data_IF_767062704269
#
_entry.id   IF_767062704269
#
_cell.length_a   1.000
_cell.length_b   1.000
_cell.length_c   1.000
_cell.angle_alpha   90.00
_cell.angle_beta   90.00
_cell.angle_gamma   90.00
#
_symmetry.space_group_name_H-M   'P 1'
#
loop_
_entity.id
_entity.type
_entity.pdbx_description
1 polymer ?
#
# COMPACT_ATOMS: atom_id res chain seq x y z
N UNK A 1 31.74 -10.62 -56.82
CA UNK A 1 32.06 -11.05 -55.40
C UNK A 1 30.60 -10.83 -54.77
N UNK A 2 30.54 -12.01 -53.79
CA UNK A 2 29.03 -11.99 -52.99
C UNK A 2 29.69 -11.61 -52.17
N UNK A 3 28.86 -10.60 -51.61
CA UNK A 3 28.78 -9.67 -50.11
C UNK A 3 28.25 -10.55 -48.93
N UNK A 4 29.13 -11.44 -48.28
CA UNK A 4 28.82 -12.42 -47.52
C UNK A 4 28.24 -11.70 -46.31
N UNK A 5 26.55 -11.95 -46.22
CA UNK A 5 25.98 -11.61 -44.98
C UNK A 5 26.71 -12.07 -44.10
N UNK A 6 27.04 -11.73 -42.97
CA UNK A 6 27.99 -12.25 -41.79
C UNK A 6 26.33 -12.14 -41.14
N UNK A 7 26.14 -13.16 -40.53
CA UNK A 7 24.93 -13.50 -39.79
C UNK A 7 25.35 -12.57 -38.80
N UNK A 8 24.72 -11.55 -38.32
CA UNK A 8 25.03 -10.85 -36.88
C UNK A 8 23.97 -11.67 -35.77
N UNK A 9 24.68 -12.06 -35.13
CA UNK A 9 24.65 -13.58 -34.43
C UNK A 9 23.61 -12.78 -33.25
N UNK A 10 22.72 -14.10 -33.19
CA UNK A 10 21.41 -13.79 -32.44
C UNK A 10 21.52 -13.46 -30.87
N UNK A 11 22.49 -12.83 -30.46
CA UNK A 11 22.64 -12.15 -29.51
C UNK A 11 22.69 -10.84 -29.26
N UNK A 12 22.11 -10.01 -30.41
CA UNK A 12 22.35 -8.34 -30.54
C UNK A 12 21.55 -7.91 -29.31
N UNK A 13 22.34 -7.38 -28.74
CA UNK A 13 21.75 -5.94 -27.39
C UNK A 13 20.58 -5.78 -27.64
N UNK A 14 20.01 -5.33 -29.21
CA UNK A 14 19.12 -4.69 -29.49
C UNK A 14 17.35 -5.72 -29.26
N UNK A 15 17.97 -6.93 -29.61
CA UNK A 15 16.83 -8.16 -29.67
C UNK A 15 16.46 -8.13 -27.81
N UNK A 16 17.64 -8.71 -27.28
CA UNK A 16 17.51 -8.41 -25.54
C UNK A 16 16.87 -7.42 -25.22
N UNK A 17 17.25 -6.07 -25.42
CA UNK A 17 16.16 -4.52 -25.20
C UNK A 17 14.59 -5.13 -25.53
N UNK A 18 14.74 -5.09 -26.62
CA UNK A 18 13.33 -5.20 -27.50
C UNK A 18 12.40 -6.61 -26.62
N UNK A 19 12.56 -7.52 -26.63
CA UNK A 19 12.02 -9.18 -25.70
C UNK A 19 11.97 -8.36 -24.08
N UNK A 20 12.96 -7.24 -23.50
CA UNK A 20 12.71 -6.85 -22.62
C UNK A 20 11.46 -5.69 -22.33
N UNK A 21 11.45 -5.05 -23.16
CA UNK A 21 10.45 -4.02 -23.36
C UNK A 21 9.07 -4.66 -23.54
N UNK A 22 9.02 -5.47 -24.57
CA UNK A 22 7.66 -6.63 -24.43
C UNK A 22 7.28 -7.29 -23.34
N UNK A 23 8.09 -7.82 -22.58
CA UNK A 23 7.53 -8.25 -21.52
C UNK A 23 7.24 -6.87 -20.73
N UNK A 24 7.83 -5.72 -20.55
CA UNK A 24 7.46 -5.08 -19.36
C UNK A 24 6.51 -4.43 -20.16
N UNK A 25 5.70 -4.68 -21.60
CA UNK A 25 4.57 -3.93 -21.85
C UNK A 25 3.30 -4.91 -21.78
N UNK A 26 3.94 -6.45 -21.62
CA UNK A 26 2.76 -7.64 -21.33
C UNK A 26 2.59 -7.50 -19.14
N UNK A 27 3.61 -7.20 -18.78
CA UNK A 27 3.41 -6.78 -17.70
C UNK A 27 2.75 -6.12 -17.12
N UNK A 28 1.21 -5.92 -16.36
CA UNK A 28 0.57 -5.11 -15.69
C UNK A 28 1.13 -4.34 -14.42
N UNK A 29 2.36 -3.83 -14.43
CA UNK A 29 2.66 -3.30 -13.27
C UNK A 29 1.89 -2.19 -12.86
N UNK A 30 1.00 -1.76 -13.39
CA UNK A 30 -0.04 -0.94 -12.75
C UNK A 30 -0.87 -1.63 -11.52
N UNK A 31 -0.97 -2.81 -12.07
CA UNK A 31 -1.33 -4.11 -11.02
C UNK A 31 -0.90 -4.53 -9.95
N UNK A 32 0.83 -4.35 -10.06
CA UNK A 32 1.44 -4.86 -9.08
C UNK A 32 1.72 -4.02 -7.92
N UNK A 33 1.54 -2.66 -8.34
CA UNK A 33 2.40 -1.51 -7.52
C UNK A 33 0.91 -0.01 -7.43
N UNK A 34 -0.79 -0.59 -8.38
CA UNK A 34 -1.64 -0.32 -7.75
C UNK A 34 -1.22 -0.53 -6.32
N UNK A 35 -1.62 0.02 -4.60
CA UNK A 35 -1.73 0.03 -3.63
C UNK A 35 -2.92 -0.51 -3.15
N UNK A 36 -2.93 -1.68 -3.06
CA UNK A 36 -3.72 -2.75 -2.21
C UNK A 36 -3.43 -1.97 -1.03
N UNK A 37 -4.53 -1.54 -0.35
CA UNK A 37 -4.60 -1.27 1.26
C UNK A 37 -4.30 -1.82 1.73
N UNK A 38 -3.25 -2.58 2.22
CA UNK A 38 -3.05 -3.46 3.03
C UNK A 38 -3.66 -3.72 4.24
N UNK A 39 -4.52 -4.18 4.22
CA UNK A 39 -5.42 -4.70 5.34
C UNK A 39 -4.32 -5.56 6.23
N UNK A 40 -4.23 -4.54 7.32
CA UNK A 40 -3.03 -4.93 8.26
C UNK A 40 -4.45 -6.01 8.96
N UNK A 41 -3.76 -7.21 9.41
CA UNK A 41 -4.42 -8.38 10.44
C UNK A 41 -4.51 -7.80 11.63
N UNK A 42 -5.04 -8.27 12.69
CA UNK A 42 -5.12 -7.32 13.82
C UNK A 42 -4.24 -7.70 15.06
N UNK A 43 -2.86 -8.73 14.15
CA UNK A 43 -1.64 -8.66 14.75
C UNK A 43 -0.72 -7.69 14.44
N UNK A 44 -0.84 -7.24 13.71
CA UNK A 44 -0.13 -6.25 12.65
C UNK A 44 -0.35 -5.16 13.27
N UNK A 45 -1.29 -4.92 13.43
CA UNK A 45 -2.38 -3.18 13.77
C UNK A 45 -1.71 -3.33 15.31
N UNK A 46 -1.80 -4.37 15.85
CA UNK A 46 -1.25 -4.43 17.50
C UNK A 46 0.42 -4.34 17.65
N UNK A 47 0.95 -4.53 16.82
CA UNK A 47 2.23 -4.43 16.86
C UNK A 47 3.15 -2.75 16.29
N UNK A 48 1.78 -2.32 15.29
CA UNK A 48 2.30 -1.19 15.03
C UNK A 48 1.20 0.33 15.64
N UNK A 49 0.09 -0.23 16.34
CA UNK A 49 -0.27 0.62 17.63
C UNK A 49 0.23 0.97 18.86
N UNK A 50 0.13 1.97 19.42
CA UNK A 50 0.49 2.13 20.47
C UNK A 50 -0.44 2.16 21.66
N UNK A 51 -0.50 0.85 22.06
CA UNK A 51 -2.01 0.66 23.16
C UNK A 51 -1.91 1.75 24.02
N UNK A 52 -0.67 2.56 24.84
CA UNK A 52 -0.70 3.53 25.60
C UNK A 52 -1.54 4.43 25.18
N UNK A 53 -1.19 5.07 23.92
CA UNK A 53 -1.71 6.15 23.25
C UNK A 53 -3.16 6.31 23.02
N UNK A 54 -3.42 4.82 22.19
CA UNK A 54 -4.85 4.59 22.08
C UNK A 54 -5.70 4.47 23.40
N UNK A 55 -4.97 3.81 24.60
CA UNK A 55 -6.16 4.17 25.69
C UNK A 55 -6.16 5.18 26.60
N UNK A 56 -5.10 6.18 26.69
CA UNK A 56 -5.10 7.51 26.77
C UNK A 56 -6.49 8.32 25.99
N UNK A 57 -6.59 7.77 24.71
CA UNK A 57 -7.61 8.50 24.05
C UNK A 57 -8.58 8.13 24.32
N UNK A 58 -8.98 6.76 24.50
CA UNK A 58 -10.07 6.47 24.58
C UNK A 58 -11.24 6.57 26.38
N UNK A 59 -9.89 6.36 27.38
CA UNK A 59 -10.19 7.61 28.23
C UNK A 59 -10.49 8.71 28.16
N UNK A 60 -10.43 9.84 27.74
CA UNK A 60 -10.35 11.11 27.22
C UNK A 60 -11.65 11.23 26.65
N UNK A 61 -12.03 10.10 25.53
CA UNK A 61 -13.15 9.81 25.10
C UNK A 61 -14.40 9.79 26.38
N UNK A 62 -14.26 8.93 27.22
CA UNK A 62 -15.26 8.20 27.84
C UNK A 62 -15.68 9.29 28.66
N UNK A 63 -14.50 10.61 29.35
CA UNK A 63 -14.87 11.58 30.24
C UNK A 63 -15.56 12.86 29.64
N UNK A 64 -15.29 13.01 28.19
CA UNK A 64 -16.11 14.00 27.48
C UNK A 64 -17.75 13.32 27.31
N UNK A 65 -17.65 12.28 27.06
CA UNK A 65 -19.02 11.61 27.16
C UNK A 65 -19.73 11.42 28.37
N UNK A 66 -18.93 11.26 29.19
CA UNK A 66 -19.78 11.35 30.83
C UNK A 66 -19.89 13.07 31.12
N UNK A 67 -19.11 13.74 30.58
CA UNK A 67 -19.50 15.44 30.65
C UNK A 67 -20.45 15.91 30.00
N UNK A 68 -20.78 15.25 28.95
CA UNK A 68 -21.99 15.77 27.88
C UNK A 68 -23.12 15.10 28.53
N UNK A 69 -23.62 13.64 29.17
CA UNK A 69 -24.75 13.13 29.54
C UNK A 69 -24.70 13.87 31.09
N UNK A 70 -24.03 14.13 32.08
CA UNK A 70 -23.78 15.18 32.96
C UNK A 70 -24.37 16.72 33.19
N UNK A 71 -24.15 17.36 31.74
CA UNK A 71 -24.87 18.45 31.30
C UNK A 71 -26.31 18.37 30.65
N UNK A 72 -26.79 17.10 29.98
CA UNK A 72 -28.01 16.67 29.45
C UNK A 72 -28.79 16.73 30.38
N UNK A 73 -28.26 15.79 31.54
CA UNK A 73 -29.53 15.28 32.81
C UNK A 73 -29.60 16.63 33.75
N UNK A 74 -28.41 18.15 33.38
CA UNK A 74 -28.74 19.32 34.26
C UNK A 74 -29.98 20.01 33.44
N UNK A 75 -30.75 19.74 31.93
CA UNK A 75 -31.40 20.72 31.57
C UNK A 75 -33.12 19.47 31.54
N UNK A 76 -33.09 18.64 32.46
CA UNK A 76 -34.63 18.13 32.51
C UNK A 76 -35.04 18.10 34.14
N UNK A 77 -34.12 19.03 35.10
CA UNK A 77 -34.62 19.59 36.05
C UNK A 77 -35.31 20.97 36.10
#
# INVERSE_FOLDING_TARGET
>A
MKSDKKSIGANSSAEHVEQHLQELEKADYELLYYSQEQTFSAVELARVINEQRLNELMAQSDEFLNSLNSEIGDFDE
#
